data_IF_069063714690
#
_entry.id   IF_069063714690
#
_cell.length_a   1.000
_cell.length_b   1.000
_cell.length_c   1.000
_cell.angle_alpha   90.00
_cell.angle_beta   90.00
_cell.angle_gamma   90.00
#
_symmetry.space_group_name_H-M   'P 1'
#
loop_
_entity.id
_entity.type
_entity.pdbx_description
1 polymer ?
#
# COMPACT_ATOMS: atom_id res chain seq x y z
N UNK A 1 -4.28 19.56 26.50
CA UNK A 1 -3.98 20.33 25.38
C UNK A 1 -2.90 19.23 24.19
N UNK A 2 -3.78 19.04 23.30
CA UNK A 2 -3.36 17.61 22.33
C UNK A 2 -2.89 18.77 21.14
N UNK A 3 -1.52 18.72 21.39
CA UNK A 3 -0.37 19.09 20.00
C UNK A 3 -0.93 19.06 18.41
N UNK A 4 -1.78 19.61 18.03
CA UNK A 4 -2.28 19.09 16.51
C UNK A 4 -1.09 18.81 15.48
N UNK A 5 -0.76 17.69 14.88
CA UNK A 5 0.08 17.47 14.45
C UNK A 5 1.01 18.78 13.57
N UNK A 6 1.95 19.11 13.13
CA UNK A 6 2.65 19.86 11.93
C UNK A 6 2.40 19.61 11.13
N UNK A 7 1.30 20.26 10.08
CA UNK A 7 1.24 19.62 8.69
C UNK A 7 2.52 19.36 7.52
N UNK A 8 3.72 19.76 8.19
CA UNK A 8 4.80 19.58 7.41
C UNK A 8 5.69 18.10 7.45
N UNK A 9 5.21 17.40 9.00
CA UNK A 9 5.49 16.55 9.36
C UNK A 9 4.08 15.28 9.26
N UNK A 10 3.48 15.41 8.42
CA UNK A 10 2.99 14.11 8.03
C UNK A 10 2.90 13.03 7.24
N UNK A 11 3.78 13.64 6.13
CA UNK A 11 4.52 12.67 5.50
C UNK A 11 5.38 11.84 6.04
N UNK A 12 6.34 12.61 6.82
CA UNK A 12 7.16 11.40 7.83
C UNK A 12 6.19 10.36 8.98
N UNK A 13 5.71 10.94 9.41
CA UNK A 13 4.33 10.33 10.51
C UNK A 13 3.71 9.31 9.72
N UNK A 14 2.98 9.09 8.31
CA UNK A 14 2.58 8.47 7.68
C UNK A 14 3.63 7.48 7.09
N UNK A 15 4.75 7.55 7.07
CA UNK A 15 5.89 6.55 6.36
C UNK A 15 6.44 5.90 7.77
N UNK A 16 6.56 6.35 8.57
CA UNK A 16 6.72 5.72 9.63
C UNK A 16 5.84 5.16 10.46
N UNK A 17 4.28 5.34 10.22
CA UNK A 17 3.42 4.67 10.52
C UNK A 17 3.03 3.19 9.77
N UNK A 18 2.90 3.02 8.05
CA UNK A 18 3.26 2.46 7.72
C UNK A 18 4.05 0.93 7.43
N UNK A 19 5.57 1.73 8.00
CA UNK A 19 6.44 0.61 8.28
C UNK A 19 6.18 -0.01 9.46
N UNK A 20 5.94 0.62 10.68
CA UNK A 20 5.38 -0.16 11.63
C UNK A 20 4.34 -1.30 11.02
N UNK A 21 3.35 -0.68 10.55
CA UNK A 21 2.53 -1.71 10.07
C UNK A 21 2.88 -3.02 9.93
N UNK A 22 3.58 -2.85 8.77
CA UNK A 22 4.67 -3.95 7.96
C UNK A 22 5.20 -4.97 8.66
N UNK A 23 5.42 -4.66 10.13
CA UNK A 23 6.08 -5.27 10.92
C UNK A 23 5.19 -6.69 10.86
N UNK A 24 3.93 -6.16 10.70
CA UNK A 24 2.78 -7.47 11.47
C UNK A 24 2.22 -8.16 10.22
N UNK A 25 2.78 -7.69 9.05
CA UNK A 25 3.15 -9.01 7.30
C UNK A 25 4.05 -10.07 7.70
N UNK A 26 3.27 -11.20 6.84
CA UNK A 26 4.14 -12.15 6.45
C UNK A 26 5.81 -11.82 5.80
N UNK A 27 6.48 -12.54 6.05
CA UNK A 27 7.99 -11.92 5.77
C UNK A 27 8.29 -11.69 4.26
N UNK A 28 7.47 -11.81 3.54
CA UNK A 28 7.56 -11.73 1.67
C UNK A 28 7.04 -10.69 1.87
N UNK A 29 5.80 -10.45 1.83
CA UNK A 29 5.07 -9.00 1.56
C UNK A 29 5.75 -8.05 2.60
N UNK A 30 6.66 -7.96 3.69
CA UNK A 30 7.40 -7.18 4.40
C UNK A 30 7.88 -6.97 3.14
N UNK A 31 9.10 -7.67 3.27
CA UNK A 31 10.32 -7.37 2.35
C UNK A 31 10.34 -6.61 1.25
N UNK A 32 8.72 -6.88 -0.26
CA UNK A 32 8.25 -6.54 -1.04
C UNK A 32 7.68 -4.76 -0.72
N UNK A 33 6.60 -4.84 0.16
CA UNK A 33 6.67 -3.83 0.82
C UNK A 33 7.52 -2.48 1.16
N UNK A 34 7.99 -2.59 2.37
CA UNK A 34 9.26 -2.02 2.75
C UNK A 34 9.91 -1.29 1.19
N UNK A 35 10.33 -1.61 0.77
CA UNK A 35 11.42 -1.42 -0.57
C UNK A 35 10.41 -0.51 -0.98
N UNK A 36 8.93 -1.18 -1.53
CA UNK A 36 8.61 -0.15 -2.38
C UNK A 36 7.76 1.29 -1.58
N UNK A 37 7.37 1.11 -0.60
CA UNK A 37 6.88 2.28 0.37
C UNK A 37 8.13 2.72 0.53
N UNK A 38 9.35 2.56 0.85
CA UNK A 38 10.38 3.37 0.66
C UNK A 38 11.20 4.27 -0.76
N UNK A 39 10.68 3.73 -1.72
CA UNK A 39 10.82 4.11 -3.41
C UNK A 39 9.94 5.58 -3.82
N UNK A 40 8.51 5.15 -3.29
CA UNK A 40 7.63 5.69 -3.60
C UNK A 40 7.47 6.99 -2.92
N UNK A 41 7.81 7.31 -1.62
CA UNK A 41 7.99 8.34 -0.21
C UNK A 41 9.30 9.05 -1.15
N UNK A 42 10.14 8.03 -1.76
CA UNK A 42 11.02 9.06 -2.00
C UNK A 42 10.79 9.97 -3.46
N UNK A 43 10.42 9.09 -4.43
CA UNK A 43 9.79 9.89 -5.71
C UNK A 43 8.66 10.92 -5.59
N UNK A 44 8.26 11.17 -4.36
CA UNK A 44 7.08 12.22 -3.97
C UNK A 44 7.85 13.07 -3.45
N UNK A 45 9.15 13.57 -2.56
CA UNK A 45 9.65 14.06 -1.82
C UNK A 45 9.54 15.69 -2.15
N UNK A 46 10.34 15.79 -3.62
CA UNK A 46 10.14 16.90 -4.56
C UNK A 46 8.49 16.95 -5.90
N UNK A 47 7.97 16.44 -5.45
CA UNK A 47 6.50 16.16 -6.37
C UNK A 47 6.37 17.64 -6.22
N UNK A 48 5.09 18.13 -7.29
CA UNK A 48 4.18 19.05 -7.30
C UNK A 48 3.53 18.66 -6.34
N UNK A 49 2.63 20.30 -5.45
CA UNK A 49 1.67 19.63 -4.52
C UNK A 49 0.32 19.31 -4.77
N UNK A 50 0.14 19.43 -6.42
CA UNK A 50 -1.24 18.75 -6.43
C UNK A 50 -0.83 17.00 -6.86
N UNK A 51 0.12 16.58 -7.54
CA UNK A 51 0.09 15.03 -6.74
C UNK A 51 0.42 14.67 -5.75
N UNK A 52 1.30 15.54 -4.75
CA UNK A 52 1.58 15.54 -3.27
C UNK A 52 0.34 14.90 -2.57
N UNK A 53 -0.77 15.88 -2.94
CA UNK A 53 -1.77 15.53 -2.04
C UNK A 53 -2.89 14.34 -2.65
N UNK A 54 -2.98 14.35 -3.87
CA UNK A 54 -3.25 12.75 -4.11
C UNK A 54 -2.85 11.64 -3.70
N UNK A 55 -1.35 11.64 -3.29
CA UNK A 55 -0.36 10.96 -2.95
C UNK A 55 -0.73 10.53 -1.32
N UNK A 56 -0.70 11.59 -0.85
CA UNK A 56 -0.61 11.40 0.70
C UNK A 56 -1.89 10.99 1.23
N UNK A 57 -3.08 11.03 0.38
CA UNK A 57 -4.71 10.94 0.44
C UNK A 57 -4.66 9.47 0.12
N UNK A 58 -4.28 8.63 -0.53
CA UNK A 58 -3.99 7.35 -0.95
C UNK A 58 -2.87 6.30 0.09
N UNK A 59 -1.83 6.81 0.14
CA UNK A 59 -1.27 6.52 1.06
C UNK A 59 -1.85 5.94 2.86
N UNK A 60 -2.60 7.44 2.84
CA UNK A 60 -3.44 7.24 4.43
C UNK A 60 -4.38 6.54 4.38
N UNK A 61 -5.68 6.42 3.30
CA UNK A 61 -5.94 5.21 2.41
C UNK A 61 -5.16 3.78 3.15
N UNK A 62 -4.32 3.53 2.58
CA UNK A 62 -3.58 2.16 2.41
C UNK A 62 -2.89 1.94 4.10
N UNK A 63 -2.92 2.97 4.62
CA UNK A 63 -2.20 2.99 6.16
C UNK A 63 -3.30 2.63 7.13
N UNK A 64 -4.84 2.85 6.43
CA UNK A 64 -5.77 2.48 7.50
C UNK A 64 -6.12 1.33 7.11
N UNK A 65 -6.48 0.60 5.47
CA UNK A 65 -6.53 -0.65 5.37
C UNK A 65 -5.61 -0.92 6.06
N UNK A 66 -4.59 -1.69 6.29
CA UNK A 66 -3.43 -1.76 6.67
C UNK A 66 -3.69 -2.13 8.19
N UNK A 67 -4.41 -1.01 8.70
CA UNK A 67 -3.87 -0.97 10.39
C UNK A 67 -5.47 -1.67 10.64
N UNK A 68 -6.67 -2.08 9.84
CA UNK A 68 -7.74 -2.83 10.26
C UNK A 68 -7.68 -3.90 9.87
N UNK A 69 -7.28 -4.58 8.69
CA UNK A 69 -6.36 -5.91 8.40
C UNK A 69 -5.94 -6.37 10.18
N UNK A 70 -5.03 -5.80 10.40
CA UNK A 70 -3.60 -6.46 11.38
C UNK A 70 -4.66 -6.70 12.75
N UNK A 71 -5.33 -5.21 12.97
CA UNK A 71 -6.12 -5.54 14.21
C UNK A 71 -6.74 -6.42 14.87
N UNK A 72 -7.10 -7.61 14.27
CA UNK A 72 -7.37 -8.98 14.41
C UNK A 72 -6.38 -10.21 14.95
N UNK A 73 -5.20 -9.71 16.23
CA UNK A 73 -4.62 -10.12 16.86
C UNK A 73 -2.86 -10.07 16.83
N UNK A 74 -2.73 -9.21 15.49
CA UNK A 74 -1.11 -9.51 15.31
C UNK A 74 -0.64 -10.44 14.87
N UNK A 75 -1.35 -11.23 14.37
CA UNK A 75 -1.08 -12.79 13.57
C UNK A 75 -1.88 -12.45 11.90
N UNK A 76 -1.11 -12.68 10.96
CA UNK A 76 -1.98 -12.61 10.02
C UNK A 76 -2.93 -13.99 9.71
N UNK A 77 -4.18 -13.64 10.17
CA UNK A 77 -4.89 -15.02 9.52
C UNK A 77 -6.00 -14.07 9.68
N UNK A 78 -6.36 -13.68 8.02
CA UNK A 78 -6.93 -13.00 6.81
C UNK A 78 -6.19 -12.57 6.17
N UNK A 79 -6.90 -12.81 4.61
CA UNK A 79 -6.73 -11.91 3.58
C UNK A 79 -5.95 -10.94 3.89
N UNK A 80 -5.12 -10.87 2.92
CA UNK A 80 -4.80 -9.10 2.84
C UNK A 80 -4.70 -8.71 1.53
N UNK A 81 -5.26 -7.46 1.69
CA UNK A 81 -5.58 -6.38 0.38
C UNK A 81 -6.96 -6.66 0.34
N UNK A 82 -7.55 -6.05 -1.14
CA UNK A 82 -9.18 -5.99 -1.35
C UNK A 82 -8.85 -6.15 -2.53
N UNK A 83 -10.15 -6.50 -3.02
CA UNK A 83 -10.82 -6.95 -4.39
C UNK A 83 -10.41 -5.84 -5.33
N UNK A 84 -9.70 -6.24 -6.45
CA UNK A 84 -9.82 -4.60 -7.64
C UNK A 84 -11.06 -4.18 -8.06
N UNK A 85 -11.13 -2.60 -7.98
CA UNK A 85 -12.64 -2.43 -8.82
C UNK A 85 -12.83 -2.96 -10.09
N UNK A 86 -13.86 -3.40 -10.46
CA UNK A 86 -13.94 -3.53 -11.63
C UNK A 86 -14.14 -2.19 -12.57
N UNK A 87 -14.69 -1.05 -12.42
CA UNK A 87 -14.27 0.42 -12.81
C UNK A 87 -13.01 0.45 -12.89
N UNK A 88 -12.16 0.21 -12.16
CA UNK A 88 -10.56 1.02 -12.25
C UNK A 88 -10.09 -0.15 -13.49
N UNK A 89 -10.44 -1.45 -13.66
CA UNK A 89 -9.84 -2.31 -14.74
C UNK A 89 -10.30 -1.78 -16.11
N UNK A 90 -11.29 -1.42 -16.15
CA UNK A 90 -12.13 -0.63 -17.35
C UNK A 90 -11.01 0.49 -17.67
N UNK A 91 -10.14 1.15 -16.77
CA UNK A 91 -9.53 2.27 -16.88
C UNK A 91 -8.18 1.65 -17.09
N UNK A 92 -7.51 0.60 -17.05
CA UNK A 92 -6.42 0.38 -17.58
C UNK A 92 -5.89 0.16 -19.01
N UNK A 93 -4.82 0.79 -19.34
CA UNK A 93 -4.24 0.32 -20.54
C UNK A 93 -4.10 -1.17 -21.06
N UNK A 94 -4.16 -1.02 -22.42
CA UNK A 94 -3.71 -2.68 -23.09
C UNK A 94 -2.59 -3.32 -22.26
N UNK A 95 -1.43 -2.74 -21.75
CA UNK A 95 -0.54 -3.39 -20.97
C UNK A 95 -0.48 -3.59 -19.93
N UNK A 96 -0.93 -2.40 -19.35
CA UNK A 96 -1.03 -3.25 -17.72
C UNK A 96 -1.98 -4.02 -17.21
N UNK A 97 -3.37 -4.36 -18.50
CA UNK A 97 -4.24 -5.48 -18.13
C UNK A 97 -3.14 -6.47 -18.38
N UNK A 98 -2.32 -6.53 -19.45
CA UNK A 98 -2.01 -7.43 -19.82
C UNK A 98 -1.05 -7.97 -18.65
N UNK A 99 0.06 -7.32 -18.22
CA UNK A 99 0.36 -7.74 -17.14
C UNK A 99 -0.22 -7.92 -15.47
N UNK A 100 -1.63 -7.89 -15.34
CA UNK A 100 -1.95 -7.93 -14.51
C UNK A 100 -2.61 -9.21 -14.84
N UNK A 101 -3.32 -9.36 -16.10
CA UNK A 101 -3.46 -11.07 -16.04
C UNK A 101 -2.00 -11.74 -16.26
N UNK A 102 -0.97 -11.66 -16.55
CA UNK A 102 0.18 -12.44 -16.29
C UNK A 102 0.82 -13.07 -14.70
N UNK A 103 0.16 -11.36 -14.18
CA UNK A 103 0.62 -11.94 -12.80
C UNK A 103 -0.27 -12.65 -12.03
N UNK A 104 -1.91 -12.80 -12.69
CA UNK A 104 -3.04 -13.47 -12.11
C UNK A 104 -2.76 -14.99 -12.72
N UNK A 105 -1.87 -15.27 -13.65
CA UNK A 105 -1.99 -16.96 -14.12
C UNK A 105 -1.17 -17.20 -13.37
N UNK A 106 0.10 -16.35 -12.91
CA UNK A 106 1.79 -16.85 -11.91
C UNK A 106 0.91 -17.52 -10.25
N UNK A 107 0.38 -16.42 -10.06
CA UNK A 107 -0.18 -16.50 -9.10
C UNK A 107 -1.26 -17.95 -8.42
N UNK A 108 -1.93 -18.08 -9.72
CA UNK A 108 -2.92 -19.36 -9.55
C UNK A 108 -1.74 -20.91 -10.13
N UNK A 109 -0.77 -20.68 -10.21
CA UNK A 109 0.15 -21.52 -10.66
C UNK A 109 0.75 -22.47 -9.13
N UNK A 110 0.43 -21.75 -8.07
CA UNK A 110 1.13 -22.15 -6.47
C UNK A 110 0.61 -22.66 -6.01
N UNK A 111 -1.36 -22.51 -6.32
CA UNK A 111 -2.39 -23.18 -5.75
C UNK A 111 -2.33 -24.54 -6.37
N UNK A 112 -1.66 -25.25 -7.32
CA UNK A 112 -1.77 -26.98 -7.71
C UNK A 112 -0.48 -27.71 -6.78
N UNK A 113 0.03 -27.56 -5.89
CA UNK A 113 0.73 -27.89 -5.57
C UNK A 113 0.49 -28.19 -3.72
#
# INVERSE_FOLDING_TARGET
MTTLPNPTKFPLILYKRILRLHYGLPKEMKILGDGYVKDEFRRHKDAPPEYTLVFLKEWTEYCMSLSKQLSGKGLAKGDFGKNINPNLIDQLDEDKLYQLYELKVEAEKEKQF
#
